data_IF_850658183624
#
_entry.id   IF_850658183624
#
_cell.length_a   1.000
_cell.length_b   1.000
_cell.length_c   1.000
_cell.angle_alpha   90.00
_cell.angle_beta   90.00
_cell.angle_gamma   90.00
#
_symmetry.space_group_name_H-M   'P 1'
#
loop_
_entity.id
_entity.type
_entity.pdbx_description
1 polymer ?
#
# COMPACT_ATOMS: atom_id res chain seq x y z
N UNK A 1 -6.31 0.00 -7.90
CA UNK A 1 -6.00 1.60 -6.94
C UNK A 1 -6.30 3.12 -7.80
N UNK A 2 -6.50 3.89 -6.94
CA UNK A 2 -6.72 5.05 -7.66
C UNK A 2 -5.84 6.08 -7.43
N UNK A 3 -5.54 6.62 -8.63
CA UNK A 3 -4.36 8.06 -8.81
C UNK A 3 -5.08 9.27 -8.84
N UNK A 4 -4.51 10.32 -8.92
CA UNK A 4 -4.00 11.23 -9.54
C UNK A 4 -2.43 12.09 -9.44
N UNK A 5 -2.25 11.53 -10.20
CA UNK A 5 -0.62 11.84 -10.43
C UNK A 5 -0.58 13.13 -10.82
N UNK A 6 -0.04 14.29 -9.88
CA UNK A 6 -0.09 15.80 -10.27
C UNK A 6 1.48 16.59 -9.44
N UNK A 7 2.34 17.25 -9.70
CA UNK A 7 2.59 18.11 -9.02
C UNK A 7 1.83 18.60 -7.59
N UNK A 8 2.45 19.15 -6.98
CA UNK A 8 2.15 19.40 -5.35
C UNK A 8 0.43 20.64 -5.57
N UNK A 9 1.27 21.38 -6.59
CA UNK A 9 0.95 23.28 -6.73
C UNK A 9 -0.52 22.65 -8.07
N UNK A 10 -0.36 21.84 -8.32
CA UNK A 10 -1.47 21.20 -9.40
C UNK A 10 -2.82 20.39 -8.86
N UNK A 11 -2.94 19.95 -7.45
CA UNK A 11 -3.70 19.03 -6.85
C UNK A 11 -4.83 19.92 -6.44
N UNK A 12 -5.91 19.51 -6.68
CA UNK A 12 -7.33 20.14 -5.78
C UNK A 12 -7.74 19.02 -4.41
N UNK A 13 -8.46 19.95 -3.81
CA UNK A 13 -9.16 19.13 -2.57
C UNK A 13 -9.52 17.84 -2.89
N UNK A 14 -10.51 17.88 -4.37
CA UNK A 14 -11.30 16.26 -5.03
C UNK A 14 -9.88 15.57 -5.17
N UNK A 15 -8.89 15.90 -6.08
CA UNK A 15 -7.70 14.66 -6.15
C UNK A 15 -7.35 14.07 -5.10
N UNK A 16 -7.11 15.01 -3.85
CA UNK A 16 -7.13 14.21 -2.91
C UNK A 16 -8.18 13.59 -2.15
N UNK A 17 -9.28 13.83 -1.92
CA UNK A 17 -10.26 13.34 -1.33
C UNK A 17 -10.79 12.07 -2.42
N UNK A 18 -10.95 12.04 -3.56
CA UNK A 18 -10.65 10.69 -4.58
C UNK A 18 -9.75 9.69 -4.46
N UNK A 19 -8.48 10.32 -4.04
CA UNK A 19 -7.48 9.07 -3.67
C UNK A 19 -7.35 8.47 -1.83
N UNK A 20 -7.13 9.65 -1.65
CA UNK A 20 -7.26 9.35 0.11
C UNK A 20 -8.39 8.56 0.28
N UNK A 21 -9.92 8.39 -0.26
CA UNK A 21 -11.18 8.13 0.18
C UNK A 21 -10.99 6.31 0.39
N UNK A 22 -10.63 5.34 -0.77
CA UNK A 22 -10.91 4.30 -0.57
C UNK A 22 -10.11 3.40 0.10
N UNK A 23 -8.78 4.04 0.48
CA UNK A 23 -7.98 3.46 1.53
C UNK A 23 -8.31 3.55 2.85
N UNK A 24 -8.74 4.76 3.38
CA UNK A 24 -8.89 5.97 4.37
C UNK A 24 -9.94 4.93 5.08
N UNK A 25 -11.38 5.31 4.49
CA UNK A 25 -12.48 5.08 4.96
C UNK A 25 -12.92 3.42 4.84
N UNK A 26 -12.13 2.91 3.96
CA UNK A 26 -12.36 1.65 3.97
C UNK A 26 -11.57 0.49 4.63
N UNK A 27 -10.19 1.00 4.93
CA UNK A 27 -9.64 0.72 6.08
C UNK A 27 -10.40 0.70 7.76
N UNK A 28 -10.97 1.90 7.86
CA UNK A 28 -11.62 2.71 9.34
C UNK A 28 -12.97 2.17 9.49
N UNK A 29 -13.83 1.44 7.84
CA UNK A 29 -15.08 1.32 8.13
C UNK A 29 -14.36 -0.59 8.14
N UNK A 30 -13.18 -1.20 7.87
CA UNK A 30 -13.29 -2.49 8.29
C UNK A 30 -12.65 -2.97 9.80
N UNK A 31 -11.82 -1.73 10.00
CA UNK A 31 -11.64 -1.61 11.57
C UNK A 31 -12.75 -1.36 12.75
N UNK A 32 -13.46 -0.72 12.23
CA UNK A 32 -14.90 -0.27 13.12
C UNK A 32 -15.69 -2.01 13.37
N UNK A 33 -15.87 -2.03 11.99
CA UNK A 33 -16.83 -3.66 12.06
C UNK A 33 -16.18 -4.68 12.68
N UNK A 34 -14.68 -4.80 12.68
CA UNK A 34 -13.97 -6.06 12.90
C UNK A 34 -13.67 -6.42 14.54
N UNK A 35 -13.69 -4.69 15.07
CA UNK A 35 -13.34 -5.16 16.62
C UNK A 35 -13.61 -5.73 17.39
N UNK A 36 -14.74 -6.96 17.55
CA UNK A 36 -15.03 -7.62 18.36
C UNK A 36 -14.71 -8.96 17.83
N UNK A 37 -14.28 -9.46 16.73
CA UNK A 37 -13.70 -10.50 16.11
C UNK A 37 -12.75 -10.81 16.04
N UNK A 38 -12.36 -12.73 16.44
CA UNK A 38 -11.39 -13.13 17.02
C UNK A 38 -10.71 -13.21 15.36
N UNK A 39 -10.18 -11.95 14.69
CA UNK A 39 -9.50 -12.63 13.61
C UNK A 39 -7.79 -12.98 13.88
N UNK A 40 -7.53 -13.60 13.43
CA UNK A 40 -5.75 -13.72 13.35
C UNK A 40 -5.11 -13.14 12.51
N UNK A 41 -5.58 -12.65 11.12
CA UNK A 41 -5.19 -11.24 10.56
C UNK A 41 -6.50 -10.21 10.19
N UNK A 42 -5.31 -8.73 10.45
CA UNK A 42 -5.52 -7.81 9.56
C UNK A 42 -4.91 -6.96 8.93
N UNK A 43 -5.12 -7.62 7.71
CA UNK A 43 -3.70 -7.13 6.56
C UNK A 43 -3.74 -6.39 5.68
N UNK A 44 -3.35 -4.96 5.72
CA UNK A 44 -3.90 -3.49 4.73
C UNK A 44 -2.35 -4.06 3.89
N UNK A 45 -2.61 -3.87 2.37
CA UNK A 45 -1.96 -3.41 0.94
C UNK A 45 -1.82 -2.50 0.89
N UNK A 46 -0.03 -1.55 1.48
CA UNK A 46 0.41 -0.26 1.31
C UNK A 46 0.79 -0.22 -0.06
N UNK A 47 2.10 0.35 -0.24
CA UNK A 47 2.63 0.59 -1.33
C UNK A 47 4.19 1.75 -0.88
N UNK A 48 5.23 0.79 -1.38
CA UNK A 48 6.64 1.94 -0.88
C UNK A 48 6.49 3.06 -1.53
N UNK A 49 5.57 3.75 -1.96
CA UNK A 49 5.59 5.12 -2.16
C UNK A 49 5.15 6.21 -1.16
N UNK A 50 4.74 5.34 0.05
CA UNK A 50 4.22 6.28 1.32
C UNK A 50 5.81 5.80 2.25
N UNK A 51 7.11 5.48 1.90
CA UNK A 51 8.18 5.36 2.60
C UNK A 51 9.39 6.28 1.82
N UNK A 52 9.61 6.04 0.57
CA UNK A 52 10.19 6.80 -0.38
C UNK A 52 9.35 8.14 -1.08
N UNK A 53 8.76 8.18 -0.89
CA UNK A 53 7.66 9.39 -1.78
C UNK A 53 7.76 8.52 -3.45
N UNK A 54 6.86 9.17 -4.27
CA UNK A 54 6.97 9.36 -5.61
C UNK A 54 6.46 10.35 -5.65
N UNK A 55 6.91 11.10 -7.11
CA UNK A 55 6.72 12.61 -7.78
C UNK A 55 5.29 12.22 -8.25
N UNK A 56 4.57 13.28 -8.09
CA UNK A 56 3.05 13.50 -8.51
C UNK A 56 2.08 12.26 -7.74
N UNK A 57 2.71 12.37 -6.65
CA UNK A 57 1.87 10.88 -5.74
C UNK A 57 1.43 11.44 -4.72
N UNK A 58 1.41 12.30 -4.14
CA UNK A 58 1.44 13.18 -2.99
C UNK A 58 0.03 12.56 -2.04
N UNK A 59 -1.42 12.79 -2.57
CA UNK A 59 -2.54 12.14 -2.22
C UNK A 59 -2.31 9.83 -1.97
N UNK A 60 -1.63 9.70 -2.80
CA UNK A 60 -1.28 8.45 -2.85
C UNK A 60 -0.68 7.86 -1.76
N UNK A 61 0.68 8.37 -1.45
CA UNK A 61 1.37 8.21 -0.75
C UNK A 61 0.53 8.36 0.75
N UNK A 62 -0.13 9.78 0.72
CA UNK A 62 -0.77 9.69 2.20
C UNK A 62 -1.10 9.14 2.52
N UNK A 63 -2.85 8.02 1.92
CA UNK A 63 -3.47 7.33 1.63
C UNK A 63 -2.83 5.90 2.43
N UNK A 64 -1.61 5.73 1.60
CA UNK A 64 -0.89 4.65 2.18
C UNK A 64 -0.14 4.62 3.45
N UNK A 65 0.34 5.72 4.07
CA UNK A 65 1.23 6.29 5.12
C UNK A 65 -0.09 5.99 6.37
N UNK A 66 -1.16 6.31 5.51
CA UNK A 66 -2.48 6.18 6.66
C UNK A 66 -2.51 4.73 6.99
N UNK A 67 -2.66 4.20 5.97
CA UNK A 67 -2.90 2.45 6.24
C UNK A 67 -1.63 1.86 7.41
N UNK A 68 -0.33 2.27 7.31
CA UNK A 68 0.47 1.76 8.48
C UNK A 68 0.65 2.63 9.38
N UNK A 69 -0.40 3.76 10.00
CA UNK A 69 -0.39 4.30 11.08
C UNK A 69 -1.70 3.72 11.66
N UNK A 70 -2.56 3.04 10.84
CA UNK A 70 -3.66 2.64 11.60
C UNK A 70 -3.50 1.11 11.97
N UNK A 71 -2.67 0.31 11.51
CA UNK A 71 -2.01 -1.00 11.69
C UNK A 71 -1.41 -0.93 12.77
N UNK A 72 -0.04 0.00 12.91
CA UNK A 72 0.51 0.18 14.08
C UNK A 72 -0.76 0.60 15.25
N UNK A 73 -1.46 1.39 15.15
CA UNK A 73 -2.50 1.67 16.43
C UNK A 73 -3.57 0.62 16.58
N UNK A 74 -3.98 -0.06 16.23
CA UNK A 74 -4.82 -1.55 16.08
C UNK A 74 -3.88 -2.13 17.17
N UNK A 75 -2.50 -1.99 16.79
CA UNK A 75 -1.27 -3.09 17.70
C UNK A 75 -1.64 -2.47 18.61
N UNK A 76 -1.19 -1.33 18.70
CA UNK A 76 -1.16 -0.84 20.01
C UNK A 76 -2.60 -0.94 21.19
N UNK A 77 -3.41 -1.18 20.87
CA UNK A 77 -5.16 -1.28 21.23
C UNK A 77 -4.66 -2.82 21.13
N UNK A 78 -4.55 -3.55 20.78
CA UNK A 78 -4.14 -5.65 21.12
C UNK A 78 -4.88 -6.07 20.33
N UNK A 79 -5.36 -5.48 18.89
CA UNK A 79 -5.73 -5.66 18.09
C UNK A 79 -5.22 -6.16 16.92
N UNK A 80 -4.97 -7.22 16.18
CA UNK A 80 -4.21 -7.61 15.20
C UNK A 80 -4.22 -6.45 13.64
N UNK A 81 -3.09 -5.97 13.13
CA UNK A 81 -2.85 -5.37 12.26
C UNK A 81 -1.42 -5.84 11.54
N UNK A 82 -1.06 -5.35 10.42
CA UNK A 82 -0.21 -5.42 9.60
C UNK A 82 -0.43 -4.74 8.44
N UNK A 83 0.39 -3.54 7.93
CA UNK A 83 0.45 -2.64 6.80
C UNK A 83 1.60 -4.05 5.64
N UNK A 84 1.59 -4.08 4.79
CA UNK A 84 2.45 -4.52 3.56
C UNK A 84 2.81 -3.73 2.39
N UNK A 85 3.82 -3.31 2.37
CA UNK A 85 4.19 -1.66 1.39
C UNK A 85 5.10 -2.49 -0.03
N UNK A 86 4.26 -2.23 -0.74
CA UNK A 86 4.53 -3.36 -1.74
C UNK A 86 5.16 -2.06 -3.41
N UNK A 87 6.46 -2.79 -3.87
CA UNK A 87 7.01 -2.26 -4.75
C UNK A 87 6.37 -2.59 -6.37
N UNK A 88 6.83 -1.73 -7.06
CA UNK A 88 6.14 -2.90 -8.53
C UNK A 88 6.40 -3.80 -8.47
N UNK A 89 4.82 -4.85 -8.81
CA UNK A 89 4.36 -6.16 -9.26
C UNK A 89 4.21 -6.15 -10.72
N UNK A 90 5.18 -7.40 -10.86
CA UNK A 90 4.32 -7.53 -12.51
C UNK A 90 3.35 -8.31 -13.32
N UNK A 91 2.76 -7.70 -13.90
CA UNK A 91 1.80 -8.55 -15.02
C UNK A 91 0.13 -8.73 -14.12
N UNK A 92 0.51 -8.18 -12.77
CA UNK A 92 -1.43 -8.24 -11.70
C UNK A 92 -1.55 -6.72 -11.18
N UNK A 93 -2.21 -6.49 -11.34
CA UNK A 93 -2.69 -5.13 -9.90
C UNK A 93 -3.08 -3.96 -10.97
N UNK A 94 -2.94 -2.77 -10.74
CA UNK A 94 -2.33 -1.63 -11.86
C UNK A 94 -1.39 -2.20 -12.75
N UNK A 95 -0.44 -2.81 -12.72
CA UNK A 95 0.53 -2.90 -13.52
C UNK A 95 0.32 -3.98 -15.00
N UNK A 96 -0.63 -4.90 -14.55
CA UNK A 96 -1.39 -5.83 -15.61
C UNK A 96 -1.37 -5.40 -17.11
N UNK A 97 -0.52 -5.60 -17.97
CA UNK A 97 -0.83 -5.12 -19.38
C UNK A 97 0.21 -3.69 -19.60
N UNK A 98 1.11 -3.01 -18.79
CA UNK A 98 1.61 -1.74 -18.74
C UNK A 98 2.65 -2.14 -18.70
N UNK A 99 3.35 -3.24 -19.43
CA UNK A 99 5.00 -3.52 -19.87
C UNK A 99 5.98 -2.74 -20.24
N UNK A 100 5.96 -1.32 -20.70
CA UNK A 100 6.48 -0.23 -21.27
C UNK A 100 6.62 0.41 -19.70
N UNK A 101 5.63 0.60 -19.02
CA UNK A 101 5.79 1.37 -17.71
C UNK A 101 7.04 0.43 -16.36
N UNK A 102 6.14 -0.98 -16.72
CA UNK A 102 7.17 -1.87 -15.93
C UNK A 102 8.69 -1.82 -16.41
N UNK A 103 9.42 -1.77 -17.61
CA UNK A 103 10.40 -1.63 -17.77
C UNK A 103 11.23 -0.12 -17.94
N UNK A 104 10.08 1.01 -17.93
CA UNK A 104 10.00 2.50 -17.47
C UNK A 104 10.68 2.36 -15.81
N UNK A 105 10.05 1.91 -14.94
CA UNK A 105 10.17 1.95 -13.70
C UNK A 105 12.06 1.22 -13.36
N UNK A 106 11.84 -0.20 -13.49
CA UNK A 106 13.23 -0.80 -13.97
C UNK A 106 14.56 -0.13 -14.17
N UNK A 107 14.56 0.78 -15.64
CA UNK A 107 15.45 1.53 -16.12
C UNK A 107 15.72 2.65 -15.16
N UNK A 108 14.73 3.25 -14.67
CA UNK A 108 14.77 4.67 -14.22
C UNK A 108 14.93 4.77 -12.26
N UNK A 109 14.74 3.48 -11.41
CA UNK A 109 14.76 3.32 -10.54
C UNK A 109 15.57 2.27 -9.58
N UNK A 110 16.00 1.21 -10.64
CA UNK A 110 16.31 -0.02 -10.61
C UNK A 110 15.83 -0.92 -9.93
N UNK A 111 14.53 -0.89 -9.66
CA UNK A 111 13.21 -1.69 -8.89
C UNK A 111 13.01 -2.88 -10.22
N UNK A 112 13.87 -3.87 -9.18
CA UNK A 112 12.87 -4.96 -10.44
C UNK A 112 11.59 -5.28 -9.99
N UNK A 113 10.62 -5.97 -10.80
CA UNK A 113 9.48 -6.07 -10.51
C UNK A 113 8.77 -7.38 -9.76
N UNK A 114 8.68 -7.72 -9.08
CA UNK A 114 7.62 -8.77 -8.54
C UNK A 114 6.93 -9.32 -9.25
N UNK A 115 7.63 -10.94 -9.80
CA UNK A 115 6.25 -11.55 -9.81
C UNK A 115 5.41 -12.35 -9.54
N UNK A 116 3.90 -12.63 -9.63
CA UNK A 116 2.73 -13.01 -8.84
C UNK A 116 3.07 -14.21 -7.69
N UNK A 117 4.10 -15.12 -8.07
CA UNK A 117 4.61 -16.08 -7.82
C UNK A 117 5.41 -15.71 -6.34
N UNK A 118 6.09 -14.71 -6.75
CA UNK A 118 6.91 -14.32 -5.40
C UNK A 118 6.23 -13.12 -4.10
N UNK A 119 5.26 -12.48 -4.64
CA UNK A 119 4.02 -11.67 -4.17
C UNK A 119 3.79 -12.77 -3.19
N UNK A 120 2.84 -13.89 -2.89
CA UNK A 120 2.48 -15.03 -2.16
C UNK A 120 3.19 -15.40 -1.79
N UNK A 121 4.84 -16.04 -1.45
CA UNK A 121 5.85 -16.23 -1.20
C UNK A 121 6.28 -15.35 0.02
N UNK A 122 6.23 -13.90 -0.08
CA UNK A 122 6.47 -12.20 0.38
C UNK A 122 5.91 -12.33 1.42
N UNK A 123 4.25 -12.66 1.17
CA UNK A 123 3.22 -12.38 2.01
C UNK A 123 3.13 -13.23 2.85
N UNK A 124 2.95 -14.47 2.32
CA UNK A 124 3.37 -16.02 3.83
C UNK A 124 4.87 -15.43 4.59
N UNK A 125 5.36 -15.21 4.26
CA UNK A 125 6.73 -14.62 5.35
C UNK A 125 6.37 -13.35 5.81
N UNK A 126 5.45 -12.00 5.52
CA UNK A 126 5.42 -10.82 6.05
C UNK A 126 4.14 -11.64 7.27
N UNK A 127 2.94 -12.25 7.27
CA UNK A 127 2.35 -12.48 8.13
C UNK A 127 2.90 -13.41 9.08
N UNK A 128 4.34 -14.38 9.01
CA UNK A 128 4.92 -15.34 10.07
C UNK A 128 6.26 -13.82 10.84
N UNK A 129 6.27 -13.21 10.03
CA UNK A 129 6.90 -12.48 10.88
C UNK A 129 6.25 -11.34 11.86
N UNK A 130 4.57 -10.93 12.01
CA UNK A 130 3.84 -10.22 12.42
C UNK A 130 4.76 -9.16 12.95
N UNK A 131 4.92 -8.25 11.82
CA UNK A 131 5.21 -6.81 12.18
C UNK A 131 4.42 -6.11 12.13
N UNK A 132 4.03 -4.88 12.50
CA UNK A 132 2.64 -3.73 12.21
C UNK A 132 2.95 -3.22 10.78
N UNK A 133 4.24 -3.40 10.04
CA UNK A 133 4.46 -2.37 8.66
C UNK A 133 5.61 -3.30 8.71
N UNK A 134 5.70 -3.58 7.03
CA UNK A 134 7.09 -4.37 6.44
C UNK A 134 6.99 -3.85 5.26
N UNK A 135 8.24 -3.10 4.36
CA UNK A 135 8.42 -3.13 3.12
C UNK A 135 8.67 -4.07 2.16
N UNK A 136 8.25 -4.35 0.95
CA UNK A 136 8.86 -5.38 0.22
C UNK A 136 9.19 -4.97 -0.98
N UNK A 137 10.69 -4.87 -0.89
CA UNK A 137 11.28 -3.71 -1.92
C UNK A 137 12.34 -4.69 -2.65
N UNK A 138 12.89 -5.16 -3.98
CA UNK A 138 13.53 -5.83 -4.69
C UNK A 138 15.41 -5.72 -3.91
#
# INVERSE_FOLDING_TARGET
>A
AVFRDRLFDGLSPEDFRSVLEPKVRGALALHCASRAWPLDVFCCQGSIASELGNIGQVPYAAANSFLGGLTAWRRQSGLPGQTVHWTTLSGIGVMAGQGLLERQLRETRGFEPIGSAAVLKALEACLCLDRPSITIAP
#
